data_IF_092167429650
#
_entry.id   IF_092167429650
#
_cell.length_a   1.000
_cell.length_b   1.000
_cell.length_c   1.000
_cell.angle_alpha   90.00
_cell.angle_beta   90.00
_cell.angle_gamma   90.00
#
_symmetry.space_group_name_H-M   'P 1'
#
loop_
_entity.id
_entity.type
_entity.pdbx_description
1 polymer ?
#
# COMPACT_ATOMS: atom_id res chain seq x y z
N UNK A 1 24.70 14.21 23.66
CA UNK A 1 23.93 13.02 23.45
C UNK A 1 24.71 11.87 23.22
N UNK A 2 24.53 11.16 24.50
CA UNK A 2 25.07 10.03 24.79
C UNK A 2 24.76 8.95 24.23
N UNK A 3 25.40 7.74 24.08
CA UNK A 3 25.09 6.44 23.38
C UNK A 3 23.92 5.54 23.81
N UNK A 4 23.83 5.75 24.66
CA UNK A 4 23.50 4.87 26.25
C UNK A 4 21.39 5.72 26.54
N UNK A 5 21.70 6.47 26.11
CA UNK A 5 20.55 7.59 26.15
C UNK A 5 19.33 7.35 24.97
N UNK A 6 20.05 6.93 24.04
CA UNK A 6 19.26 6.78 22.89
C UNK A 6 18.03 5.72 23.10
N UNK A 7 16.97 6.53 22.65
CA UNK A 7 15.33 5.96 22.77
C UNK A 7 14.43 6.21 21.77
N UNK A 8 14.13 5.45 20.98
CA UNK A 8 12.60 5.46 20.16
C UNK A 8 11.87 6.85 20.93
N UNK A 9 10.83 7.63 19.91
CA UNK A 9 9.69 7.90 20.55
C UNK A 9 8.81 6.54 21.34
N UNK A 10 8.23 7.86 22.07
CA UNK A 10 6.86 6.81 22.69
C UNK A 10 5.90 6.44 22.14
N UNK A 11 5.49 5.47 21.70
CA UNK A 11 4.36 4.31 21.17
C UNK A 11 5.69 3.91 19.73
N UNK A 12 6.59 3.90 19.32
CA UNK A 12 7.53 3.53 18.05
C UNK A 12 7.41 2.11 18.00
N UNK A 13 7.82 1.69 19.56
CA UNK A 13 7.77 -0.25 19.76
C UNK A 13 6.50 -0.68 20.34
N UNK A 14 5.84 -1.92 20.22
CA UNK A 14 5.00 -2.59 21.10
C UNK A 14 5.24 -3.90 21.75
N UNK A 15 5.21 -4.02 22.86
CA UNK A 15 5.77 -5.22 23.48
C UNK A 15 4.63 -6.66 22.84
N UNK A 16 5.96 -7.48 22.43
CA UNK A 16 5.18 -8.72 21.79
C UNK A 16 4.77 -9.39 22.25
N UNK A 17 3.81 -10.34 22.52
CA UNK A 17 2.91 -11.19 23.11
C UNK A 17 3.51 -12.11 23.19
N UNK A 18 4.18 -12.95 24.22
CA UNK A 18 4.91 -14.14 24.27
C UNK A 18 4.16 -15.39 24.82
N UNK A 19 3.62 -16.07 23.63
CA UNK A 19 3.01 -17.49 24.01
C UNK A 19 3.10 -18.27 24.92
N UNK A 20 2.57 -18.92 25.49
CA UNK A 20 2.86 -20.55 26.53
C UNK A 20 3.77 -19.96 27.41
N UNK A 21 3.71 -18.94 28.34
CA UNK A 21 4.77 -18.58 29.49
C UNK A 21 3.75 -18.55 30.50
N UNK A 22 3.05 -19.63 31.20
CA UNK A 22 2.69 -19.56 32.07
C UNK A 22 1.27 -19.02 32.28
N UNK A 23 0.52 -19.14 33.53
CA UNK A 23 -1.24 -18.58 33.41
C UNK A 23 -1.81 -17.00 33.50
N UNK A 24 -0.31 -16.06 34.52
CA UNK A 24 -0.40 -14.63 34.63
C UNK A 24 -0.31 -14.23 33.17
N UNK A 25 0.37 -14.57 32.09
CA UNK A 25 1.03 -14.19 30.40
C UNK A 25 -0.71 -13.96 29.66
N UNK A 26 -1.88 -15.03 30.74
CA UNK A 26 -3.82 -14.45 29.59
C UNK A 26 -3.11 -15.57 28.63
N UNK A 27 -2.17 -16.21 28.31
CA UNK A 27 -2.12 -17.06 26.80
C UNK A 27 -1.01 -18.23 27.10
N UNK A 28 -1.05 -18.57 28.83
CA UNK A 28 0.10 -19.59 29.06
C UNK A 28 -0.67 -21.49 28.33
N UNK A 29 -1.55 -21.24 28.75
CA UNK A 29 -2.28 -22.98 28.46
C UNK A 29 -1.88 -23.41 26.99
N UNK A 30 -2.68 -22.56 26.83
CA UNK A 30 -3.09 -23.28 25.07
C UNK A 30 -2.73 -22.23 24.43
N UNK A 31 -1.88 -21.48 24.35
CA UNK A 31 -1.37 -20.16 23.24
C UNK A 31 -1.70 -19.65 22.34
N UNK A 32 -3.09 -19.58 22.86
CA UNK A 32 -4.23 -18.88 22.45
C UNK A 32 -5.46 -19.83 21.01
N UNK A 33 -4.26 -21.04 21.12
CA UNK A 33 -4.50 -21.87 19.65
C UNK A 33 -6.12 -22.54 20.05
N UNK A 34 -6.82 -22.15 21.17
CA UNK A 34 -8.08 -23.20 21.65
C UNK A 34 -7.87 -24.52 22.12
N UNK A 35 -8.19 -25.73 22.10
CA UNK A 35 -8.34 -27.19 22.88
C UNK A 35 -8.71 -27.68 21.31
N UNK A 36 -8.64 -29.57 21.93
CA UNK A 36 -8.41 -30.43 20.84
C UNK A 36 -8.97 -30.56 19.63
N UNK A 37 -8.33 -29.34 18.57
CA UNK A 37 -9.19 -28.91 17.21
C UNK A 37 -7.92 -29.24 16.02
N UNK A 38 -8.21 -29.35 15.28
CA UNK A 38 -7.08 -29.70 13.82
C UNK A 38 -5.97 -28.36 13.56
N UNK A 39 -6.62 -26.44 13.89
CA UNK A 39 -5.80 -26.01 13.95
C UNK A 39 -5.14 -25.61 15.43
N UNK A 40 -5.13 -26.44 16.58
CA UNK A 40 -4.66 -26.36 17.17
C UNK A 40 -3.35 -27.18 17.31
N UNK A 41 -2.99 -28.08 16.26
CA UNK A 41 -1.80 -28.73 16.32
C UNK A 41 -0.59 -28.05 14.92
N UNK A 42 0.67 -28.59 15.05
CA UNK A 42 1.59 -28.51 14.51
C UNK A 42 1.23 -28.28 12.41
N UNK A 43 1.92 -27.54 11.81
CA UNK A 43 1.85 -27.83 9.86
C UNK A 43 0.14 -27.77 9.64
N UNK A 44 -0.81 -27.46 10.41
CA UNK A 44 -2.38 -27.26 9.86
C UNK A 44 -2.27 -25.90 8.82
N UNK A 45 -2.35 -25.83 8.01
CA UNK A 45 -2.57 -24.42 6.80
C UNK A 45 -4.49 -24.80 6.84
N UNK A 46 -4.84 -24.09 7.20
CA UNK A 46 -6.41 -23.82 6.39
C UNK A 46 -6.43 -22.83 5.49
N UNK A 47 -5.55 -22.88 4.27
CA UNK A 47 -5.14 -21.47 3.30
C UNK A 47 -6.89 -22.00 2.07
N UNK A 48 -7.78 -21.16 2.18
CA UNK A 48 -8.81 -21.15 1.17
C UNK A 48 -9.55 -22.20 1.32
N UNK A 49 -9.70 -23.59 2.60
CA UNK A 49 -10.70 -24.24 2.45
C UNK A 49 -11.76 -24.16 3.26
N UNK A 50 -13.08 -24.63 2.38
CA UNK A 50 -13.85 -24.17 3.18
C UNK A 50 -14.86 -25.55 3.28
N UNK A 51 -14.06 -26.17 4.04
CA UNK A 51 -15.18 -27.44 4.64
C UNK A 51 -15.59 -28.48 3.64
N UNK A 52 -15.20 -28.89 2.68
CA UNK A 52 -15.11 -29.43 1.52
C UNK A 52 -16.02 -28.82 0.60
N UNK A 53 -16.66 -27.81 0.81
CA UNK A 53 -17.50 -26.97 -0.77
C UNK A 53 -16.60 -26.55 -1.56
N UNK A 54 -16.97 -26.74 -2.87
CA UNK A 54 -15.92 -26.28 -3.92
C UNK A 54 -15.36 -24.59 -3.47
N UNK A 55 -14.34 -24.49 -3.87
CA UNK A 55 -14.02 -23.22 -3.17
C UNK A 55 -14.29 -21.39 -3.64
N UNK A 56 -14.14 -20.87 -3.74
CA UNK A 56 -14.93 -19.55 -4.54
C UNK A 56 -14.53 -19.05 -5.33
N UNK A 57 -12.58 -19.55 -5.24
CA UNK A 57 -12.00 -19.21 -6.58
C UNK A 57 -12.12 -20.71 -7.65
N UNK A 58 -12.71 -21.41 -7.56
CA UNK A 58 -12.98 -22.30 -8.47
C UNK A 58 -13.96 -22.52 -8.61
N UNK A 59 -15.54 -21.56 -8.08
CA UNK A 59 -16.61 -21.54 -8.34
C UNK A 59 -17.27 -20.59 -9.46
N UNK A 60 -16.28 -19.38 -9.26
CA UNK A 60 -15.88 -18.13 -10.18
C UNK A 60 -15.68 -18.46 -10.89
N UNK A 61 -16.40 -18.15 -12.36
CA UNK A 61 -15.56 -18.10 -13.90
C UNK A 61 -14.40 -17.23 -13.87
N UNK A 62 -13.21 -17.27 -14.64
CA UNK A 62 -12.06 -16.13 -14.74
C UNK A 62 -12.37 -15.82 -15.51
N UNK A 63 -12.78 -14.13 -15.54
CA UNK A 63 -13.09 -13.50 -16.20
C UNK A 63 -11.75 -12.20 -16.63
N UNK A 64 -11.82 -12.03 -18.04
CA UNK A 64 -10.71 -11.07 -18.71
C UNK A 64 -9.62 -11.73 -19.13
N UNK A 65 -8.66 -11.05 -19.38
CA UNK A 65 -6.90 -11.26 -19.42
C UNK A 65 -6.68 -9.85 -19.42
N UNK A 66 -5.27 -10.86 -18.64
CA UNK A 66 -4.21 -9.04 -18.43
C UNK A 66 -3.68 -8.54 -19.71
N UNK A 67 -3.55 -7.77 -20.42
CA UNK A 67 -3.23 -7.03 -21.40
C UNK A 67 -1.69 -6.62 -21.12
N UNK A 68 -0.63 -7.34 -21.06
CA UNK A 68 0.94 -7.02 -21.30
C UNK A 68 1.53 -6.00 -22.17
N UNK A 69 0.54 -5.72 -22.80
CA UNK A 69 1.22 -4.37 -23.71
C UNK A 69 0.10 -3.15 -23.52
N UNK A 70 -0.59 -2.92 -22.35
CA UNK A 70 -1.09 -1.85 -21.27
C UNK A 70 -0.09 -0.69 -20.87
N UNK A 71 0.10 0.31 -21.86
CA UNK A 71 1.00 1.66 -21.19
C UNK A 71 0.54 2.10 -20.17
N UNK A 72 0.95 2.34 -19.33
CA UNK A 72 1.06 2.61 -18.09
C UNK A 72 1.28 4.08 -17.53
N UNK A 73 0.14 5.11 -17.91
CA UNK A 73 0.85 6.19 -18.16
C UNK A 73 0.92 7.43 -16.19
N UNK A 74 1.75 8.10 -16.27
CA UNK A 74 1.44 9.16 -15.38
C UNK A 74 0.52 10.14 -15.36
N UNK A 75 -0.64 9.78 -14.57
CA UNK A 75 -2.16 10.61 -14.55
C UNK A 75 -2.03 12.15 -13.89
N UNK A 76 -1.95 13.24 -14.52
CA UNK A 76 -1.72 14.38 -14.27
C UNK A 76 -3.30 15.09 -14.05
N UNK A 77 -3.73 15.79 -13.45
CA UNK A 77 -4.66 16.72 -13.07
C UNK A 77 -4.51 18.01 -13.19
N UNK A 78 -5.31 18.79 -14.20
CA UNK A 78 -5.11 20.52 -14.73
C UNK A 78 -5.20 21.00 -13.14
N UNK A 79 -6.09 21.18 -12.03
CA UNK A 79 -5.81 21.13 -10.78
C UNK A 79 -4.06 21.45 -10.51
N UNK A 80 -3.86 20.46 -10.23
CA UNK A 80 -2.35 20.10 -10.24
C UNK A 80 -1.14 20.80 -10.89
N UNK A 81 -1.98 20.89 -11.94
CA UNK A 81 -0.81 21.68 -12.81
C UNK A 81 -0.82 23.33 -12.33
N UNK A 82 -2.42 23.77 -12.18
CA UNK A 82 -2.74 25.02 -11.76
C UNK A 82 -1.73 25.49 -10.09
N UNK A 83 -2.05 24.49 -9.38
CA UNK A 83 -1.46 24.69 -7.86
C UNK A 83 0.32 24.52 -8.24
N UNK A 84 1.17 24.02 -9.19
CA UNK A 84 2.76 24.13 -9.70
C UNK A 84 2.99 25.38 -10.01
N UNK A 85 1.75 25.68 -10.92
CA UNK A 85 2.02 27.55 -11.23
C UNK A 85 1.79 28.50 -10.44
N UNK A 86 0.83 28.72 -9.42
CA UNK A 86 0.96 29.62 -8.47
C UNK A 86 1.87 29.54 -7.39
N UNK A 87 2.39 28.17 -7.10
CA UNK A 87 3.58 28.13 -6.22
C UNK A 87 4.65 28.26 -6.72
N UNK A 88 5.07 28.74 -8.32
CA UNK A 88 5.55 29.32 -8.91
C UNK A 88 6.51 28.32 -9.10
N UNK A 89 6.44 26.48 -9.11
CA UNK A 89 6.92 25.68 -9.36
C UNK A 89 7.38 25.15 -10.73
N UNK A 90 6.37 25.88 -11.40
CA UNK A 90 6.16 25.80 -13.07
C UNK A 90 6.42 27.57 -13.75
N UNK A 91 7.25 27.66 -15.16
CA UNK A 91 6.75 28.75 -15.25
C UNK A 91 5.57 28.23 -16.63
N UNK A 92 4.69 29.21 -16.77
CA UNK A 92 3.45 29.53 -17.22
C UNK A 92 4.15 29.71 -18.72
N UNK A 93 5.16 30.83 -18.97
CA UNK A 93 5.58 30.64 -20.00
C UNK A 93 6.89 29.62 -20.53
N UNK A 94 7.04 29.03 -20.43
CA UNK A 94 7.75 28.09 -20.88
C UNK A 94 6.86 26.46 -21.02
N UNK A 95 7.44 26.02 -22.15
CA UNK A 95 6.63 24.53 -22.36
C UNK A 95 6.91 23.84 -21.48
N UNK A 96 5.62 23.44 -21.05
CA UNK A 96 5.51 22.01 -20.07
C UNK A 96 6.04 20.97 -20.33
N UNK A 97 7.11 20.29 -20.22
CA UNK A 97 7.73 19.41 -20.85
C UNK A 97 7.37 18.27 -19.81
N UNK A 98 7.19 16.78 -19.80
CA UNK A 98 7.21 15.93 -18.72
C UNK A 98 8.78 16.23 -17.78
N UNK A 99 9.84 16.21 -18.21
CA UNK A 99 10.65 16.36 -17.71
C UNK A 99 10.10 17.60 -16.36
N UNK A 100 9.90 19.10 -16.74
CA UNK A 100 9.67 20.08 -16.13
C UNK A 100 8.42 19.70 -14.80
N UNK A 101 8.25 18.70 -15.37
CA UNK A 101 6.72 17.99 -14.07
C UNK A 101 7.02 17.14 -13.52
N UNK A 102 8.08 16.08 -13.53
CA UNK A 102 8.90 15.92 -12.52
C UNK A 102 9.84 16.27 -11.54
N UNK A 103 10.45 17.67 -12.22
CA UNK A 103 11.28 18.64 -11.30
C UNK A 103 10.45 19.15 -11.01
N UNK A 104 9.47 19.45 -11.31
CA UNK A 104 8.75 20.66 -10.43
C UNK A 104 7.70 19.93 -9.11
N UNK A 105 8.08 18.68 -9.19
CA UNK A 105 7.34 17.50 -8.04
C UNK A 105 5.99 17.61 -8.23
N UNK A 106 5.37 17.52 -9.58
CA UNK A 106 3.97 17.12 -10.09
C UNK A 106 3.74 16.00 -10.43
N UNK A 107 4.86 15.11 -10.74
CA UNK A 107 4.75 14.01 -11.22
C UNK A 107 6.31 13.33 -10.45
N UNK A 108 6.07 11.83 -9.99
CA UNK A 108 7.09 11.60 -9.41
C UNK A 108 8.20 11.05 -10.55
N UNK A 109 7.61 10.26 -11.52
CA UNK A 109 8.49 9.42 -12.85
C UNK A 109 7.29 9.36 -13.77
N UNK A 110 7.70 9.62 -15.41
CA UNK A 110 6.95 9.88 -16.54
C UNK A 110 6.48 8.37 -16.86
N UNK A 111 6.81 7.43 -16.32
CA UNK A 111 6.23 6.16 -17.28
C UNK A 111 6.31 5.74 -18.38
N UNK A 112 5.21 5.25 -18.93
CA UNK A 112 5.52 5.01 -20.18
C UNK A 112 4.65 6.32 -20.92
N UNK A 113 4.80 7.37 -20.10
CA UNK A 113 4.25 9.19 -20.88
C UNK A 113 3.41 9.56 -19.72
N UNK A 114 2.86 11.10 -20.11
CA UNK A 114 2.43 11.32 -19.46
C UNK A 114 1.00 11.61 -19.98
N UNK A 115 -0.31 11.55 -19.09
CA UNK A 115 -1.33 11.79 -19.23
C UNK A 115 -2.48 13.05 -18.75
N UNK A 116 -2.91 14.02 -19.30
CA UNK A 116 -3.44 14.76 -18.72
C UNK A 116 -5.09 14.80 -18.55
N UNK A 117 -5.32 14.88 -17.22
CA UNK A 117 -7.45 14.90 -16.83
C UNK A 117 -7.82 16.00 -16.40
N UNK A 118 -8.72 16.00 -17.35
CA UNK A 118 -9.90 17.60 -17.05
C UNK A 118 -10.47 17.60 -15.89
N UNK A 119 -10.19 17.87 -14.75
CA UNK A 119 -10.54 17.93 -13.35
C UNK A 119 -10.54 19.49 -12.61
N UNK A 120 -10.77 20.11 -13.36
CA UNK A 120 -10.55 21.67 -13.11
C UNK A 120 -10.27 22.62 -14.26
N UNK A 121 -9.85 24.01 -14.37
CA UNK A 121 -10.07 24.93 -15.69
C UNK A 121 -7.98 25.59 -15.08
N UNK A 122 -7.79 25.76 -16.11
CA UNK A 122 -6.22 26.83 -15.99
C UNK A 122 -7.05 28.34 -15.86
N UNK A 123 -6.52 28.67 -14.49
CA UNK A 123 -6.65 30.37 -14.59
C UNK A 123 -5.16 31.21 -14.92
N UNK A 124 -5.36 31.56 -15.86
CA UNK A 124 -4.49 33.00 -16.32
C UNK A 124 -4.05 33.86 -15.12
#
# INVERSE_FOLDING_TARGET
MKLNDLRDKDGATHSKKRLGRGIGSGSGKTAGRGVKGQKARSGVAVNGFEGGQMPLYRRLPKRGFNNIFAKSFAVVSLARIQAALDAKKLDAKTTVTAEALVAAGVIRRVKDGVRILSDGDIKS
#
